data_IF_168621678623
#
_entry.id   IF_168621678623
#
_cell.length_a   1.000
_cell.length_b   1.000
_cell.length_c   1.000
_cell.angle_alpha   90.00
_cell.angle_beta   90.00
_cell.angle_gamma   90.00
#
_symmetry.space_group_name_H-M   'P 1'
#
loop_
_entity.id
_entity.type
_entity.pdbx_description
1 polymer ?
#
# COMPACT_ATOMS: atom_id res chain seq x y z
N UNK A 1 -19.67 -2.03 -16.02
CA UNK A 1 -19.02 -1.39 -14.85
C UNK A 1 -19.29 0.41 -14.91
N UNK A 2 -20.28 0.88 -14.10
CA UNK A 2 -20.16 2.43 -13.89
C UNK A 2 -18.89 3.22 -14.18
N UNK A 3 -19.36 4.35 -14.39
CA UNK A 3 -17.91 5.77 -14.76
C UNK A 3 -17.76 5.63 -13.01
N UNK A 4 -18.48 6.01 -11.94
CA UNK A 4 -18.46 6.30 -10.53
C UNK A 4 -17.79 4.94 -9.80
N UNK A 5 -18.02 3.89 -10.46
CA UNK A 5 -17.37 2.99 -9.97
C UNK A 5 -15.73 2.77 -10.30
N UNK A 6 -15.45 3.03 -11.71
CA UNK A 6 -14.27 3.28 -12.19
C UNK A 6 -13.63 4.11 -11.63
N UNK A 7 -14.11 5.37 -11.43
CA UNK A 7 -13.18 6.27 -10.36
C UNK A 7 -13.03 5.85 -8.99
N UNK A 8 -13.65 4.96 -8.21
CA UNK A 8 -13.75 4.56 -6.71
C UNK A 8 -12.76 3.79 -6.82
N UNK A 9 -12.67 2.79 -8.02
CA UNK A 9 -11.50 1.75 -7.80
C UNK A 9 -10.06 2.61 -8.14
N UNK A 10 -9.54 3.12 -9.17
CA UNK A 10 -8.81 4.18 -8.99
C UNK A 10 -8.13 4.99 -7.84
N UNK A 11 -9.67 5.60 -7.15
CA UNK A 11 -8.83 5.97 -6.21
C UNK A 11 -8.76 6.04 -4.89
N UNK A 12 -9.79 4.12 -4.83
CA UNK A 12 -8.96 3.20 -4.20
C UNK A 12 -7.31 2.75 -3.48
N UNK A 13 -6.96 2.77 -4.68
CA UNK A 13 -5.69 2.33 -5.07
C UNK A 13 -4.73 3.36 -4.81
N UNK A 14 -5.08 4.63 -5.06
CA UNK A 14 -4.58 6.10 -4.13
C UNK A 14 -5.00 6.04 -2.52
N UNK A 15 -5.49 5.91 -2.02
CA UNK A 15 -5.60 5.53 -0.75
C UNK A 15 -5.07 4.56 -0.54
N UNK A 16 -4.86 3.52 -0.75
CA UNK A 16 -4.31 2.63 0.14
C UNK A 16 -2.41 2.49 -0.18
N UNK A 17 -2.28 3.32 -1.35
CA UNK A 17 -0.87 4.03 -1.31
C UNK A 17 -0.26 4.48 -0.12
N UNK A 18 -1.05 5.71 -0.09
CA UNK A 18 -1.26 6.85 1.22
C UNK A 18 -1.17 6.38 2.57
N UNK A 19 -1.70 5.00 2.68
CA UNK A 19 -1.78 4.22 3.84
C UNK A 19 -0.75 3.69 3.75
N UNK A 20 -0.12 2.94 2.93
CA UNK A 20 1.42 1.99 3.31
C UNK A 20 2.50 2.94 3.45
N UNK A 21 2.38 4.35 3.00
CA UNK A 21 3.12 5.82 2.93
C UNK A 21 3.05 6.11 4.39
N UNK A 22 2.16 6.48 4.70
CA UNK A 22 1.96 6.64 5.95
C UNK A 22 2.49 6.44 7.60
N UNK A 23 2.84 5.38 7.39
CA UNK A 23 3.81 4.43 8.66
C UNK A 23 2.93 4.36 10.11
N UNK A 24 1.44 4.19 9.71
CA UNK A 24 0.58 4.73 10.82
C UNK A 24 -0.37 3.04 10.65
N UNK A 25 0.30 2.22 9.88
CA UNK A 25 -0.15 1.10 9.54
C UNK A 25 1.03 -0.20 10.27
N UNK A 26 0.24 -1.54 9.91
CA UNK A 26 1.54 -2.41 10.13
C UNK A 26 0.81 -3.86 8.97
N UNK A 27 1.43 -4.76 8.25
CA UNK A 27 0.89 -5.54 7.16
C UNK A 27 0.45 -7.24 8.52
N UNK A 28 -0.98 -7.43 8.41
CA UNK A 28 -0.50 -8.64 8.62
C UNK A 28 -1.57 -9.32 7.51
N UNK A 29 -1.16 -10.96 7.19
CA UNK A 29 -1.72 -11.43 6.59
C UNK A 29 -2.17 -11.02 5.43
N UNK A 30 -1.73 -10.14 4.38
CA UNK A 30 -1.87 -9.51 3.55
C UNK A 30 -2.95 -8.14 3.31
N UNK A 31 -3.58 -7.52 4.89
CA UNK A 31 -4.18 -6.71 4.92
C UNK A 31 -3.58 -5.52 5.99
N UNK A 32 -3.76 -4.43 5.93
CA UNK A 32 -3.52 -3.49 6.75
C UNK A 32 -4.12 -3.22 7.82
N UNK A 33 -3.62 -3.12 9.21
CA UNK A 33 -4.44 -2.77 10.75
C UNK A 33 -3.37 -1.32 11.07
N UNK A 34 -4.56 -0.63 12.18
CA UNK A 34 -3.71 0.61 12.69
C UNK A 34 -2.97 0.56 13.88
N UNK A 35 -1.92 0.82 13.75
CA UNK A 35 -0.63 1.31 14.93
C UNK A 35 -1.28 1.69 16.36
N UNK A 36 -2.24 2.50 15.95
CA UNK A 36 -2.83 3.28 17.13
C UNK A 36 -4.04 1.86 18.06
N UNK A 37 -3.11 1.84 19.20
CA UNK A 37 -4.31 1.08 19.90
C UNK A 37 -6.01 1.40 19.92
N UNK A 38 -6.29 2.53 19.72
CA UNK A 38 -7.36 2.85 19.63
C UNK A 38 -8.58 2.85 18.48
N UNK A 39 -7.50 2.76 17.26
CA UNK A 39 -8.12 2.94 16.19
C UNK A 39 -8.05 1.45 15.78
N UNK A 40 -6.87 0.30 16.55
CA UNK A 40 -7.26 -1.23 16.21
C UNK A 40 -8.07 -1.76 16.74
N UNK A 41 -8.01 -1.68 17.94
CA UNK A 41 -9.65 -2.37 19.06
C UNK A 41 -10.90 -1.21 18.09
N UNK A 42 -10.95 -0.75 17.65
CA UNK A 42 -12.25 -0.24 16.64
C UNK A 42 -12.98 -0.84 15.65
N UNK A 43 -12.19 -2.10 15.35
CA UNK A 43 -12.49 -2.79 14.38
C UNK A 43 -12.77 -4.23 14.73
N UNK A 44 -13.45 -4.59 14.02
CA UNK A 44 -13.98 -5.80 13.86
C UNK A 44 -13.05 -6.82 14.14
N UNK A 45 -13.91 -7.93 15.34
CA UNK A 45 -12.83 -9.42 16.07
C UNK A 45 -10.96 -8.57 15.88
N UNK A 46 -11.05 -6.83 16.64
CA UNK A 46 -9.75 -6.74 17.11
C UNK A 46 -9.68 -6.54 18.25
N UNK A 47 -8.81 -6.93 19.38
CA UNK A 47 -9.24 -6.21 20.74
C UNK A 47 -7.15 -6.04 21.23
N UNK A 48 -7.54 -5.17 21.80
CA UNK A 48 -6.06 -4.80 22.41
C UNK A 48 -5.70 -5.79 23.87
N UNK A 49 -4.68 -6.22 24.05
CA UNK A 49 -4.96 -7.09 25.80
C UNK A 49 -3.50 -6.43 26.47
N UNK A 50 -3.39 -6.11 27.56
CA UNK A 50 -2.28 -5.68 28.14
C UNK A 50 -1.89 -7.15 29.18
N UNK A 51 -0.86 -7.22 29.45
CA UNK A 51 -0.51 -8.11 30.51
C UNK A 51 0.93 -7.98 31.32
N UNK A 52 0.84 -7.30 32.53
CA UNK A 52 1.42 -7.31 33.91
C UNK A 52 2.78 -8.37 33.89
N UNK A 53 3.93 -8.52 34.06
CA UNK A 53 4.84 -8.81 34.02
C UNK A 53 5.98 -8.78 35.02
N UNK A 54 6.91 -9.76 35.41
CA UNK A 54 7.17 -9.08 36.81
C UNK A 54 8.96 -8.39 35.79
N UNK A 55 8.98 -8.63 34.41
CA UNK A 55 9.88 -8.08 33.74
C UNK A 55 9.11 -6.37 32.96
N UNK A 56 7.70 -6.18 33.62
CA UNK A 56 7.03 -4.95 32.69
C UNK A 56 5.87 -5.08 32.46
N UNK A 57 4.92 -4.15 31.82
CA UNK A 57 3.32 -4.20 30.95
C UNK A 57 3.90 -4.62 29.60
N UNK A 58 3.31 -5.63 28.89
CA UNK A 58 3.86 -5.82 27.89
C UNK A 58 1.81 -5.79 27.12
N UNK A 59 1.72 -5.41 25.66
CA UNK A 59 0.57 -4.58 25.03
C UNK A 59 0.35 -5.73 23.82
N UNK A 60 -0.56 -6.67 23.36
CA UNK A 60 -0.38 -7.30 22.05
C UNK A 60 -2.01 -6.70 21.38
N UNK A 61 -1.44 -7.13 20.47
CA UNK A 61 -2.31 -7.24 19.27
C UNK A 61 -3.34 -8.44 19.11
N UNK A 62 -4.28 -8.51 19.50
CA UNK A 62 -5.51 -10.02 19.00
C UNK A 62 -5.83 -9.69 17.74
N UNK A 63 -5.05 -10.41 16.60
CA UNK A 63 -6.10 -10.50 14.98
C UNK A 63 -7.52 -11.15 15.05
N UNK A 64 -8.03 -10.95 13.87
CA UNK A 64 -9.13 -11.77 13.29
C UNK A 64 -8.81 -12.86 13.54
N UNK A 65 -7.87 -13.43 13.29
CA UNK A 65 -7.51 -14.84 12.90
C UNK A 65 -6.69 -15.44 14.18
N UNK A 66 -6.95 -14.76 15.28
CA UNK A 66 -6.44 -15.32 16.97
C UNK A 66 -5.08 -15.22 16.96
N UNK A 67 -4.47 -14.83 15.99
CA UNK A 67 -2.73 -14.50 16.36
C UNK A 67 -2.46 -13.12 16.82
N UNK A 68 -1.77 -13.60 18.04
CA UNK A 68 -1.42 -12.14 19.16
C UNK A 68 0.12 -11.95 18.95
N UNK A 69 0.10 -10.29 18.47
CA UNK A 69 1.38 -9.70 18.08
C UNK A 69 1.72 -8.75 19.21
N UNK A 70 3.27 -9.16 19.52
CA UNK A 70 3.37 -8.01 20.71
C UNK A 70 3.36 -6.56 19.94
N UNK A 71 3.59 -5.80 20.70
CA UNK A 71 3.61 -3.97 20.19
C UNK A 71 4.90 -4.03 19.85
N UNK A 72 5.87 -4.34 20.63
CA UNK A 72 7.37 -4.17 20.54
C UNK A 72 7.99 -4.98 19.26
N UNK A 73 6.76 -5.91 18.63
CA UNK A 73 7.20 -6.29 17.15
C UNK A 73 6.44 -6.31 16.31
N UNK A 74 5.85 -4.90 16.26
CA UNK A 74 5.06 -4.71 15.27
C UNK A 74 6.15 -2.97 14.60
N UNK A 75 6.01 -3.26 13.14
CA UNK A 75 7.14 -2.27 12.36
C UNK A 75 6.02 -2.18 10.88
N UNK A 76 5.68 -0.57 10.79
CA UNK A 76 4.92 0.12 9.73
C UNK A 76 5.05 -0.50 8.77
N UNK A 77 4.27 -0.68 7.82
CA UNK A 77 4.63 -0.97 6.78
C UNK A 77 4.65 -0.11 5.53
N UNK A 78 5.29 -0.63 4.71
CA UNK A 78 5.92 0.77 3.87
C UNK A 78 5.60 0.14 2.34
N UNK A 79 5.70 1.57 1.76
CA UNK A 79 6.11 1.59 -0.08
C UNK A 79 6.76 -0.26 -0.94
N UNK A 80 7.76 0.20 -0.28
CA UNK A 80 8.24 -1.41 -0.49
C UNK A 80 7.51 -2.56 -0.05
N UNK A 81 6.98 -2.53 0.57
CA UNK A 81 5.98 -3.96 1.54
C UNK A 81 5.15 -4.11 0.15
N UNK A 82 4.65 -2.78 0.11
CA UNK A 82 3.81 -2.90 -1.46
C UNK A 82 3.87 -3.47 -2.62
N UNK A 83 4.82 -2.82 -3.08
CA UNK A 83 5.65 -2.95 -4.57
C UNK A 83 6.45 -4.24 -4.60
N UNK A 84 6.89 -4.85 -3.47
CA UNK A 84 7.69 -6.35 -3.56
C UNK A 84 7.25 -7.51 -4.16
N UNK A 85 5.48 -7.66 -4.20
CA UNK A 85 4.92 -8.76 -4.90
C UNK A 85 4.78 -8.28 -6.02
N UNK A 86 5.14 -6.89 -6.86
CA UNK A 86 4.90 -7.00 -8.26
C UNK A 86 6.33 -7.30 -8.93
N UNK A 87 5.28 -8.30 -10.02
CA UNK A 87 7.08 -9.01 -10.81
C UNK A 87 6.52 -8.28 -12.17
N UNK A 88 5.76 -7.72 -12.59
CA UNK A 88 5.83 -7.14 -14.07
C UNK A 88 5.74 -5.30 -13.99
N UNK A 89 6.80 -5.07 -13.68
CA UNK A 89 7.44 -3.78 -13.29
C UNK A 89 7.96 -2.91 -14.46
N UNK A 90 7.34 -1.89 -15.56
CA UNK A 90 7.54 -1.19 -16.69
C UNK A 90 8.97 -0.35 -16.52
N UNK A 91 9.55 0.09 -16.56
CA UNK A 91 10.78 0.84 -16.24
C UNK A 91 10.46 2.26 -16.86
N UNK A 92 10.33 3.50 -17.14
CA UNK A 92 10.58 4.89 -17.77
C UNK A 92 12.13 5.26 -18.00
N UNK A 93 12.92 5.32 -18.69
CA UNK A 93 14.33 5.68 -18.28
C UNK A 93 14.56 6.62 -19.53
N UNK A 94 15.38 7.54 -19.04
CA UNK A 94 16.13 8.27 -20.48
C UNK A 94 17.42 7.56 -20.94
N UNK A 95 17.62 8.52 -22.31
CA UNK A 95 18.50 8.53 -23.42
C UNK A 95 20.02 7.38 -22.57
N UNK A 96 20.30 8.11 -21.16
CA UNK A 96 21.59 7.43 -20.60
C UNK A 96 20.85 6.63 -19.67
N UNK A 97 19.57 6.15 -19.83
CA UNK A 97 19.39 4.38 -19.00
C UNK A 97 19.52 4.72 -17.57
N UNK A 98 18.55 6.32 -17.27
CA UNK A 98 18.88 6.47 -15.88
C UNK A 98 16.81 6.32 -15.67
N UNK A 99 16.73 5.84 -14.79
CA UNK A 99 15.96 6.14 -14.07
C UNK A 99 14.51 7.47 -14.03
N UNK A 100 13.54 7.36 -14.10
CA UNK A 100 12.23 8.39 -14.69
C UNK A 100 11.09 8.12 -13.70
N UNK A 101 10.59 6.98 -13.51
CA UNK A 101 9.64 6.59 -13.54
C UNK A 101 9.25 4.89 -13.65
N UNK A 102 7.88 4.89 -13.33
CA UNK A 102 7.75 3.53 -13.46
C UNK A 102 6.17 3.15 -13.92
N UNK A 103 5.38 2.19 -14.68
CA UNK A 103 4.34 1.86 -15.06
C UNK A 103 4.16 0.12 -13.71
N UNK A 104 3.30 -0.04 -13.14
CA UNK A 104 3.25 -1.36 -12.92
C UNK A 104 1.39 -1.87 -12.94
N UNK A 105 1.83 -2.76 -13.27
CA UNK A 105 -0.15 -3.82 -13.67
C UNK A 105 -0.03 -4.40 -12.06
N UNK A 106 -1.54 -3.33 -11.71
CA UNK A 106 -1.92 -3.87 -10.70
C UNK A 106 -3.10 -5.22 -10.81
N UNK A 107 -3.72 -4.96 -11.80
CA UNK A 107 -4.75 -6.26 -12.01
C UNK A 107 -4.56 -6.15 -13.44
N UNK A 108 -5.06 -7.57 -14.03
CA UNK A 108 -5.25 -7.80 -15.87
C UNK A 108 -6.25 -8.72 -15.09
N UNK A 109 -6.79 -9.14 -16.77
CA UNK A 109 -8.21 -9.79 -16.71
C UNK A 109 -9.54 -9.36 -16.52
N UNK A 110 -9.83 -8.17 -16.06
CA UNK A 110 -10.98 -7.67 -15.60
C UNK A 110 -10.66 -6.09 -16.33
N UNK A 111 -10.77 -5.31 -15.24
CA UNK A 111 -10.23 -3.88 -15.33
C UNK A 111 -8.65 -3.59 -15.76
N UNK A 112 -8.20 -3.65 -16.58
CA UNK A 112 -6.96 -3.64 -16.20
C UNK A 112 -6.29 -2.26 -15.77
N UNK A 113 -5.50 -2.39 -14.78
CA UNK A 113 -4.97 -0.88 -13.57
C UNK A 113 -3.71 -1.09 -13.43
N UNK A 114 -3.41 0.39 -13.27
CA UNK A 114 -1.58 0.54 -13.31
C UNK A 114 -1.48 1.51 -12.83
N UNK A 115 -0.61 1.48 -12.03
CA UNK A 115 0.32 2.84 -11.25
C UNK A 115 1.49 3.04 -12.06
N UNK A 116 1.27 4.50 -12.38
CA UNK A 116 1.85 5.22 -13.54
C UNK A 116 3.04 6.49 -12.59
N UNK A 117 4.01 6.11 -12.12
CA UNK A 117 4.73 7.15 -11.11
C UNK A 117 5.48 7.93 -12.30
N UNK A 118 5.75 7.80 -13.26
CA UNK A 118 5.96 9.42 -14.05
C UNK A 118 5.14 10.12 -14.36
N UNK A 119 3.77 10.00 -15.02
CA UNK A 119 2.89 10.61 -15.07
C UNK A 119 2.19 10.99 -13.51
N UNK A 120 2.08 10.32 -12.18
CA UNK A 120 1.64 10.59 -10.85
C UNK A 120 0.38 10.30 -10.96
N UNK A 121 -0.27 8.98 -11.58
CA UNK A 121 -1.59 9.02 -12.16
C UNK A 121 -1.93 7.57 -11.81
N UNK A 122 -2.84 7.12 -11.21
CA UNK A 122 -3.53 5.74 -11.43
C UNK A 122 -4.40 5.34 -12.26
N UNK A 123 -4.54 4.91 -13.05
CA UNK A 123 -5.20 4.62 -14.42
C UNK A 123 -5.95 3.25 -14.75
N UNK A 124 -7.30 3.69 -15.00
CA UNK A 124 -7.95 2.27 -15.30
C UNK A 124 -8.69 2.14 -16.80
N UNK A 125 -8.23 1.21 -16.89
CA UNK A 125 -8.98 0.84 -18.73
C UNK A 125 -10.01 -0.20 -18.73
N UNK A 126 -11.36 0.11 -19.23
CA UNK A 126 -12.39 -1.25 -19.38
C UNK A 126 -13.14 -1.20 -20.07
N UNK A 127 -12.82 -2.11 -21.49
CA UNK A 127 -13.58 -1.59 -22.94
C UNK A 127 -13.10 -0.88 -23.22
N UNK A 128 -13.73 0.85 -23.87
CA UNK A 128 -14.11 1.75 -23.90
C UNK A 128 -13.86 2.87 -23.04
N UNK A 129 -13.86 2.47 -21.49
CA UNK A 129 -14.08 3.30 -20.51
C UNK A 129 -12.80 3.64 -20.06
N UNK A 130 -12.27 4.65 -19.22
CA UNK A 130 -11.18 5.31 -19.04
C UNK A 130 -11.27 5.99 -17.66
N UNK A 131 -10.62 5.91 -16.40
CA UNK A 131 -10.83 6.49 -15.28
C UNK A 131 -9.09 6.76 -14.93
N UNK A 132 -9.10 7.36 -14.22
CA UNK A 132 -7.83 8.26 -13.44
C UNK A 132 -8.12 8.65 -12.42
N UNK A 133 -6.97 8.68 -11.53
CA UNK A 133 -6.87 9.17 -10.01
C UNK A 133 -5.23 9.80 -9.91
N UNK A 134 -5.37 11.25 -9.38
CA UNK A 134 -4.39 11.53 -9.05
C UNK A 134 -3.50 11.00 -8.17
N UNK A 135 -2.70 10.58 -7.66
CA UNK A 135 -1.33 10.32 -6.85
C UNK A 135 -0.65 11.63 -6.19
N UNK A 136 -1.23 11.83 -5.32
CA UNK A 136 -0.28 13.27 -3.97
C UNK A 136 1.50 13.06 -4.85
N UNK A 137 1.07 14.14 -4.71
CA UNK A 137 3.36 14.58 -5.05
C UNK A 137 4.53 14.01 -3.86
N UNK A 138 4.29 14.11 -3.15
CA UNK A 138 4.74 13.45 -1.76
C UNK A 138 4.83 11.66 -1.62
N UNK A 139 3.74 11.47 -2.17
CA UNK A 139 3.60 10.09 -2.35
C UNK A 139 4.50 9.53 -3.46
N UNK A 140 3.87 10.55 -4.27
CA UNK A 140 4.71 9.95 -6.39
C UNK A 140 6.04 9.56 -5.84
N UNK A 141 6.52 10.88 -5.09
CA UNK A 141 8.28 10.89 -4.73
C UNK A 141 8.57 9.57 -4.19
N UNK A 142 8.12 9.14 -2.82
CA UNK A 142 8.51 7.97 -2.46
C UNK A 142 8.46 6.47 -2.97
N UNK A 143 7.20 7.07 -3.68
CA UNK A 143 7.41 5.50 -4.63
C UNK A 143 8.38 5.14 -5.98
N UNK A 144 8.81 6.68 -6.36
CA UNK A 144 9.45 6.55 -6.92
C UNK A 144 11.11 6.54 -6.88
N UNK A 145 11.43 6.69 -5.07
CA UNK A 145 12.52 6.21 -4.47
C UNK A 145 12.38 4.67 -4.14
N UNK A 146 11.74 3.88 -4.27
CA UNK A 146 11.51 2.87 -3.63
C UNK A 146 11.62 1.88 -5.27
N UNK A 147 11.28 2.28 -6.09
CA UNK A 147 11.12 2.14 -7.62
C UNK A 147 12.61 2.07 -8.40
N UNK A 148 12.78 3.19 -7.85
CA UNK A 148 14.51 3.43 -8.15
C UNK A 148 15.62 2.58 -7.91
N UNK A 149 15.36 2.41 -6.35
CA UNK A 149 16.31 1.33 -5.74
C UNK A 149 15.76 -0.43 -6.42
N UNK A 150 14.73 -0.71 -6.85
CA UNK A 150 14.38 -2.01 -7.72
C UNK A 150 14.99 -2.03 -9.11
N UNK A 151 15.17 -0.95 -9.71
CA UNK A 151 15.65 -0.36 -10.72
C UNK A 151 17.32 -1.14 -10.80
N UNK A 152 17.77 -0.28 -10.38
CA UNK A 152 19.47 -0.12 -9.70
C UNK A 152 19.93 -1.60 -9.11
N UNK A 153 19.24 -2.31 -8.70
CA UNK A 153 19.35 -3.55 -8.05
C UNK A 153 20.13 -4.51 -8.79
#
# INVERSE_FOLDING_TARGET
MSKSENLKMVQGIVDELEMYASGDYFLHSGELFPIDIWDFSSKVDCEIRKEDTLCGEYTYYIMPDGEEILEDDVEPASLFDYFNDFLDIGYVVDREKQFKGARIMVTCGGPNIFIDSYRGIVELFWWTEHATAEIPANICDEINEVLREFYYC
#
